data_IF_173744884900
#
_entry.id   IF_173744884900
#
_cell.length_a   1.000
_cell.length_b   1.000
_cell.length_c   1.000
_cell.angle_alpha   90.00
_cell.angle_beta   90.00
_cell.angle_gamma   90.00
#
_symmetry.space_group_name_H-M   'P 1'
#
loop_
_entity.id
_entity.type
_entity.pdbx_description
1 polymer ?
#
# COMPACT_ATOMS: atom_id res chain seq x y z
N UNK A 1 12.40 -73.80 -35.75
CA UNK A 1 11.92 -73.05 -34.02
C UNK A 1 12.29 -71.84 -34.00
N UNK A 2 11.49 -70.74 -34.15
CA UNK A 2 11.68 -69.26 -33.69
C UNK A 2 11.12 -69.42 -32.53
N UNK A 3 11.58 -68.91 -31.58
CA UNK A 3 10.98 -68.09 -29.81
C UNK A 3 11.01 -66.71 -29.96
N UNK A 4 9.63 -66.50 -30.01
CA UNK A 4 10.00 -64.89 -29.98
C UNK A 4 9.47 -64.62 -28.50
N UNK A 5 10.70 -63.82 -28.00
CA UNK A 5 10.47 -63.12 -26.83
C UNK A 5 9.63 -61.72 -26.11
N UNK A 6 8.16 -61.71 -25.75
CA UNK A 6 7.55 -60.81 -25.93
C UNK A 6 8.84 -60.21 -24.51
N UNK A 7 9.19 -58.61 -24.79
CA UNK A 7 9.48 -57.64 -23.72
C UNK A 7 7.61 -57.07 -23.08
N UNK A 8 7.68 -57.16 -22.06
CA UNK A 8 7.09 -56.11 -21.25
C UNK A 8 7.23 -55.31 -20.22
N UNK A 9 7.59 -53.74 -21.23
CA UNK A 9 7.67 -52.78 -20.45
C UNK A 9 6.20 -52.49 -19.94
N UNK A 10 6.96 -52.64 -18.13
CA UNK A 10 6.14 -51.74 -17.21
C UNK A 10 6.23 -50.37 -17.03
N UNK A 11 5.56 -49.52 -17.72
CA UNK A 11 5.29 -48.09 -17.97
C UNK A 11 5.10 -47.57 -16.24
N UNK A 12 6.26 -47.38 -15.36
CA UNK A 12 5.77 -46.31 -14.04
C UNK A 12 4.94 -45.15 -14.77
N UNK A 13 4.14 -45.02 -14.40
CA UNK A 13 3.14 -43.56 -14.65
C UNK A 13 3.62 -42.89 -12.79
N UNK A 14 4.81 -42.28 -13.47
CA UNK A 14 5.05 -40.82 -12.49
C UNK A 14 3.77 -40.49 -12.17
N UNK A 15 2.76 -40.20 -11.62
CA UNK A 15 1.84 -39.40 -10.73
C UNK A 15 2.39 -38.28 -10.50
N UNK A 16 2.44 -37.31 -10.99
CA UNK A 16 2.65 -36.12 -10.43
C UNK A 16 1.19 -35.88 -9.23
N UNK A 17 1.88 -35.82 -8.03
CA UNK A 17 1.09 -35.37 -7.69
C UNK A 17 0.56 -34.08 -7.50
N UNK A 18 -0.42 -33.57 -8.34
CA UNK A 18 -0.39 -32.54 -8.32
C UNK A 18 -1.68 -31.71 -7.35
N UNK A 19 -0.89 -32.26 -5.92
CA UNK A 19 -1.42 -31.57 -4.84
C UNK A 19 -2.16 -30.32 -5.14
N UNK A 20 -4.00 -30.09 -4.65
CA UNK A 20 -4.42 -28.93 -5.30
C UNK A 20 -4.43 -28.01 -4.16
N UNK A 21 -3.29 -26.85 -4.43
CA UNK A 21 -2.99 -25.81 -3.52
C UNK A 21 -4.37 -24.87 -3.89
N UNK A 22 -4.78 -24.97 -2.57
CA UNK A 22 -5.82 -23.97 -2.51
C UNK A 22 -5.21 -22.33 -2.57
N UNK A 23 -5.52 -21.48 -3.29
CA UNK A 23 -5.40 -20.33 -3.43
C UNK A 23 -5.88 -19.52 -3.08
N UNK A 24 -5.47 -18.06 -2.04
CA UNK A 24 -5.95 -17.32 -1.32
C UNK A 24 -5.75 -16.11 -2.13
N UNK A 25 -6.48 -14.96 -3.50
CA UNK A 25 -6.20 -14.44 -3.85
C UNK A 25 -6.19 -12.75 -3.48
N UNK A 26 -5.47 -12.06 -3.18
CA UNK A 26 -5.74 -10.56 -2.57
C UNK A 26 -5.05 -9.75 -3.78
N UNK A 27 -5.67 -8.61 -4.02
CA UNK A 27 -5.30 -7.66 -4.73
C UNK A 27 -5.67 -6.21 -4.17
N UNK A 28 -4.70 -5.23 -4.72
CA UNK A 28 -5.42 -3.95 -4.95
C UNK A 28 -4.19 -3.04 -4.26
N UNK A 29 -4.62 -2.41 -2.73
CA UNK A 29 -3.71 -1.22 -2.70
C UNK A 29 -1.67 -1.38 -2.32
N UNK A 30 -1.13 -0.98 -3.03
CA UNK A 30 0.32 -1.46 -2.70
C UNK A 30 0.58 -0.50 -1.31
N UNK A 31 -0.01 -0.28 -0.69
CA UNK A 31 0.67 0.14 1.28
C UNK A 31 -0.25 -0.85 2.02
N UNK A 32 -1.07 -1.90 1.35
CA UNK A 32 -1.65 -2.77 2.38
C UNK A 32 -1.06 -4.20 1.86
N UNK A 33 -0.47 -4.09 0.70
CA UNK A 33 0.51 -5.24 -0.11
C UNK A 33 1.45 -5.32 0.51
N UNK A 34 2.04 -4.98 1.64
CA UNK A 34 3.64 -5.48 2.37
C UNK A 34 3.62 -6.53 3.75
N UNK A 35 1.91 -5.81 4.08
CA UNK A 35 1.13 -6.00 5.09
C UNK A 35 0.88 -7.38 4.92
N UNK A 36 -0.09 -8.00 3.89
CA UNK A 36 -0.43 -8.84 3.39
C UNK A 36 0.16 -10.16 3.25
N UNK A 37 1.53 -9.62 2.60
CA UNK A 37 2.61 -10.60 2.19
C UNK A 37 3.16 -11.15 3.53
N UNK A 38 3.60 -10.29 4.35
CA UNK A 38 4.09 -10.81 5.47
C UNK A 38 2.64 -11.95 6.46
N UNK A 39 1.80 -11.19 6.33
CA UNK A 39 0.67 -11.93 6.99
C UNK A 39 -0.04 -13.36 6.28
N UNK A 40 0.33 -13.01 5.08
CA UNK A 40 -0.10 -14.47 4.16
C UNK A 40 1.04 -14.99 4.47
N UNK A 41 2.48 -14.89 4.39
CA UNK A 41 3.69 -16.13 4.72
C UNK A 41 3.51 -16.59 5.36
N UNK A 42 2.95 -15.85 7.07
CA UNK A 42 2.60 -16.51 9.05
C UNK A 42 1.43 -17.36 8.65
N UNK A 43 0.00 -16.94 7.99
CA UNK A 43 -1.13 -17.49 7.30
C UNK A 43 -0.62 -18.88 6.35
N UNK A 44 0.44 -18.94 5.55
CA UNK A 44 0.55 -20.39 4.76
C UNK A 44 1.42 -21.49 5.93
N UNK A 45 2.03 -20.62 6.34
CA UNK A 45 2.92 -21.66 8.05
C UNK A 45 2.01 -22.41 8.59
N UNK A 46 0.85 -21.75 9.01
CA UNK A 46 -0.57 -22.25 9.89
C UNK A 46 -0.77 -23.59 8.95
N UNK A 47 -0.87 -23.12 7.74
CA UNK A 47 -2.42 -23.76 7.35
C UNK A 47 -1.54 -24.60 5.47
N UNK A 48 -1.26 -25.57 5.53
CA UNK A 48 0.09 -26.72 4.71
C UNK A 48 -0.96 -26.62 3.64
N UNK A 49 -0.36 -26.50 2.59
CA UNK A 49 -1.16 -26.56 1.26
C UNK A 49 -1.94 -25.62 0.75
N UNK A 50 -2.03 -24.22 1.62
CA UNK A 50 -2.25 -23.00 1.34
C UNK A 50 -1.39 -21.91 0.21
N UNK A 51 -1.76 -21.23 -0.24
CA UNK A 51 -0.86 -20.21 -0.88
C UNK A 51 -1.57 -18.88 -0.93
N UNK A 52 -1.42 -17.95 -0.63
CA UNK A 52 -1.45 -16.08 -0.52
C UNK A 52 -0.74 -15.70 -1.45
N UNK A 53 -1.48 -15.40 -2.60
CA UNK A 53 -1.13 -14.99 -3.69
C UNK A 53 -1.49 -12.85 -3.70
N UNK A 54 -0.27 -12.12 -3.58
CA UNK A 54 -1.02 -10.77 -2.87
C UNK A 54 -0.74 -9.70 -4.15
N UNK A 55 -1.17 -9.42 -5.20
CA UNK A 55 -1.01 -8.35 -6.59
C UNK A 55 -1.56 -7.04 -6.06
N UNK A 56 -0.71 -6.03 -6.40
CA UNK A 56 -0.91 -4.58 -6.30
C UNK A 56 -1.58 -4.17 -7.53
N UNK A 57 -2.31 -2.93 -7.65
CA UNK A 57 -2.80 -2.44 -8.60
C UNK A 57 -3.86 -1.24 -8.76
N UNK A 58 -3.44 -0.64 -7.34
CA UNK A 58 -4.26 0.27 -6.70
C UNK A 58 -5.76 -0.30 -6.32
N UNK A 59 -6.55 0.72 -5.02
CA UNK A 59 -7.27 0.12 -4.20
C UNK A 59 -8.79 -0.02 -5.41
N UNK A 60 -8.92 1.06 -5.75
CA UNK A 60 -10.01 0.78 -6.96
C UNK A 60 -9.88 -0.35 -7.89
N UNK A 61 -8.63 -0.93 -7.88
CA UNK A 61 -8.55 -2.45 -8.89
C UNK A 61 -8.70 -3.26 -8.03
N UNK A 62 -8.25 -3.17 -6.88
CA UNK A 62 -9.00 -4.52 -5.51
C UNK A 62 -10.71 -4.74 -5.58
N UNK A 63 -11.17 -3.37 -5.35
CA UNK A 63 -12.62 -3.67 -5.37
C UNK A 63 -12.79 -3.91 -6.79
N UNK A 64 -12.65 -3.88 -7.98
CA UNK A 64 -12.93 -4.36 -9.37
C UNK A 64 -12.80 -6.05 -8.93
N UNK A 65 -11.78 -6.29 -9.04
CA UNK A 65 -11.70 -7.73 -8.89
C UNK A 65 -12.22 -8.81 -8.26
N UNK A 66 -12.26 -8.20 -6.88
CA UNK A 66 -13.08 -8.60 -5.55
C UNK A 66 -14.84 -8.70 -6.08
N UNK A 67 -15.00 -7.70 -6.76
CA UNK A 67 -16.39 -7.43 -7.35
C UNK A 67 -16.61 -8.51 -8.72
N UNK A 68 -15.74 -9.05 -9.20
CA UNK A 68 -15.58 -9.62 -10.62
C UNK A 68 -15.22 -11.09 -10.37
N UNK A 69 -15.20 -11.40 -9.10
CA UNK A 69 -14.55 -12.79 -9.20
C UNK A 69 -13.37 -13.01 -8.93
N UNK A 70 -11.93 -12.04 -9.23
CA UNK A 70 -11.03 -12.46 -9.76
C UNK A 70 -9.90 -12.43 -8.45
N UNK A 71 -10.59 -11.73 -7.16
CA UNK A 71 -9.86 -12.00 -6.15
C UNK A 71 -10.72 -12.38 -4.74
N UNK A 72 -10.16 -12.95 -4.02
CA UNK A 72 -10.89 -12.96 -2.75
C UNK A 72 -11.44 -12.30 -1.95
N UNK A 73 -9.71 -11.71 -1.71
CA UNK A 73 -10.09 -10.31 -0.51
C UNK A 73 -10.12 -8.58 -1.47
N UNK A 74 -9.94 -7.93 -1.59
CA UNK A 74 -9.68 -6.66 -2.18
C UNK A 74 -8.34 -5.59 -1.05
N UNK A 75 -7.27 -5.35 -1.35
CA UNK A 75 -6.72 -4.49 -0.75
C UNK A 75 -6.83 -2.98 -0.71
N UNK A 76 -7.34 -2.43 0.65
CA UNK A 76 -7.56 -0.84 0.06
C UNK A 76 -7.48 0.06 1.37
N UNK A 77 -6.44 1.00 1.30
CA UNK A 77 -5.83 2.26 2.15
C UNK A 77 -7.15 2.91 2.20
N UNK A 78 -8.15 3.26 2.07
CA UNK A 78 -9.48 4.05 3.26
C UNK A 78 -10.56 3.38 2.86
N UNK A 79 -11.82 3.97 3.59
CA UNK A 79 -12.72 3.87 3.79
C UNK A 79 -13.75 3.72 2.60
N UNK A 80 -14.43 2.80 2.70
CA UNK A 80 -15.37 2.01 1.69
C UNK A 80 -15.96 3.65 1.29
N UNK A 81 -16.72 3.98 0.18
CA UNK A 81 -17.88 4.82 -0.34
C UNK A 81 -19.01 3.84 -0.05
N UNK A 82 -20.57 5.06 -0.06
CA UNK A 82 -21.15 5.06 -0.46
C UNK A 82 -21.62 4.20 -1.24
N UNK A 83 -21.40 4.47 -2.35
CA UNK A 83 -21.71 3.40 -4.19
C UNK A 83 -20.67 1.89 -3.87
N UNK A 84 -19.83 1.72 -2.78
CA UNK A 84 -19.37 0.10 -2.24
C UNK A 84 -20.25 -0.11 -1.14
N UNK A 85 -21.12 0.08 -1.19
CA UNK A 85 -21.85 -0.69 0.03
C UNK A 85 -22.35 -1.90 -0.21
N UNK A 86 -21.92 -2.66 -1.34
CA UNK A 86 -21.81 -4.31 -1.35
C UNK A 86 -20.95 -4.83 -0.21
N UNK A 87 -19.87 -4.06 -0.60
CA UNK A 87 -18.61 -4.80 0.12
C UNK A 87 -18.51 -4.68 1.40
N UNK A 88 -17.93 -5.77 2.16
CA UNK A 88 -17.47 -5.40 3.50
C UNK A 88 -16.56 -4.98 3.77
N UNK A 89 -15.62 -4.08 5.05
CA UNK A 89 -14.75 -3.76 5.09
C UNK A 89 -14.19 -3.70 6.04
N UNK A 90 -12.94 -4.87 6.28
CA UNK A 90 -12.16 -5.72 7.55
C UNK A 90 -10.64 -4.39 7.65
N UNK A 91 -11.08 -3.54 8.67
CA UNK A 91 -9.91 -3.12 9.08
C UNK A 91 -8.78 -3.88 9.93
N UNK A 92 -7.79 -3.65 9.34
CA UNK A 92 -6.15 -4.31 9.79
C UNK A 92 -5.20 -3.59 10.92
N UNK A 93 -4.88 -2.16 10.28
CA UNK A 93 -4.09 -1.62 10.41
C UNK A 93 -4.40 -0.19 10.02
N UNK A 94 -4.26 1.03 11.28
CA UNK A 94 -3.88 2.72 10.45
C UNK A 94 -2.63 2.97 10.11
N UNK A 95 -2.86 3.85 8.86
CA UNK A 95 -1.60 4.41 8.35
C UNK A 95 -1.70 5.77 8.15
N UNK A 96 -0.59 7.03 7.78
CA UNK A 96 -0.92 7.93 7.53
C UNK A 96 -0.69 8.49 6.24
N UNK A 97 -1.15 9.32 5.77
CA UNK A 97 -0.12 10.04 4.28
C UNK A 97 0.54 11.39 4.58
N UNK A 98 1.81 11.02 4.31
CA UNK A 98 3.04 12.47 4.72
C UNK A 98 3.40 12.75 3.83
N UNK A 99 3.89 13.61 3.37
CA UNK A 99 4.64 14.98 2.44
C UNK A 99 5.97 14.04 2.26
N UNK A 100 6.85 13.76 1.72
CA UNK A 100 7.99 13.37 1.87
C UNK A 100 9.33 14.38 0.73
N UNK A 101 10.40 14.86 1.31
CA UNK A 101 11.20 15.64 0.69
C UNK A 101 12.86 14.77 0.87
N UNK A 102 13.61 14.86 -0.40
CA UNK A 102 15.01 14.72 -0.07
C UNK A 102 15.70 14.74 1.56
N UNK A 103 16.42 13.93 2.27
CA UNK A 103 16.73 14.77 3.54
C UNK A 103 17.69 15.56 3.87
N UNK A 104 18.39 15.96 2.60
CA UNK A 104 18.85 17.51 2.43
C UNK A 104 18.25 18.52 2.00
N UNK A 105 17.05 18.66 1.68
CA UNK A 105 16.12 19.50 1.57
C UNK A 105 15.74 20.53 2.81
N UNK A 106 15.82 21.86 2.96
CA UNK A 106 15.83 22.95 4.26
C UNK A 106 14.77 22.67 4.85
N UNK A 107 13.39 22.73 3.64
CA UNK A 107 12.40 22.93 4.34
C UNK A 107 11.87 22.22 5.65
N UNK A 108 11.94 22.61 6.47
CA UNK A 108 10.62 22.90 7.81
C UNK A 108 9.78 21.73 7.54
N UNK A 109 8.19 23.04 6.79
CA UNK A 109 7.56 22.28 6.83
C UNK A 109 6.58 23.17 5.94
N UNK A 110 5.63 22.59 5.10
CA UNK A 110 5.30 23.63 4.15
C UNK A 110 3.17 23.75 4.73
N UNK A 111 3.22 24.91 4.38
CA UNK A 111 1.53 25.43 4.65
C UNK A 111 0.78 24.87 3.53
N UNK A 112 -0.56 24.21 3.81
CA UNK A 112 -1.56 24.27 3.05
C UNK A 112 -1.77 24.72 1.33
N UNK A 113 -1.61 26.01 1.85
CA UNK A 113 -1.32 26.90 0.54
C UNK A 113 -0.24 26.41 -0.21
N UNK A 114 1.17 26.41 0.40
CA UNK A 114 2.10 26.24 -0.74
C UNK A 114 2.08 24.72 -0.89
N UNK A 115 1.67 23.94 -0.21
CA UNK A 115 1.26 22.35 -1.25
C UNK A 115 0.41 22.30 -2.19
N UNK A 116 -0.57 23.10 -2.10
CA UNK A 116 -1.66 23.20 -3.60
C UNK A 116 -0.69 24.05 -4.33
N UNK A 117 -0.16 25.37 -4.18
CA UNK A 117 0.60 26.11 -4.28
C UNK A 117 2.13 25.09 -6.00
N UNK A 118 1.99 24.26 -5.21
CA UNK A 118 3.76 23.54 -5.35
C UNK A 118 2.41 22.54 -6.76
N UNK A 119 2.07 21.81 -6.31
CA UNK A 119 0.83 20.87 -6.81
C UNK A 119 -0.03 21.34 -8.18
N UNK A 120 0.55 22.52 -7.93
CA UNK A 120 -1.24 23.18 -9.07
C UNK A 120 -0.09 24.22 -10.20
N UNK A 121 1.46 24.32 -9.36
CA UNK A 121 2.34 24.62 -10.30
C UNK A 121 2.21 26.23 -10.53
N UNK A 122 1.84 27.01 -9.17
CA UNK A 122 1.91 28.38 -8.64
C UNK A 122 3.14 28.44 -8.29
N UNK A 123 3.64 27.50 -7.74
CA UNK A 123 4.96 27.52 -7.20
C UNK A 123 5.83 26.25 -7.40
N UNK A 124 7.02 27.37 -8.16
CA UNK A 124 7.64 26.19 -8.86
C UNK A 124 8.99 26.06 -9.01
N UNK A 125 9.51 26.75 -7.12
CA UNK A 125 11.06 27.15 -6.89
C UNK A 125 11.18 26.94 -5.51
N UNK A 126 11.63 26.03 -4.69
CA UNK A 126 11.93 26.07 -3.63
C UNK A 126 12.08 27.87 -3.06
N UNK A 127 12.80 28.04 -3.33
CA UNK A 127 13.04 29.81 -2.63
C UNK A 127 11.52 30.59 -2.49
N UNK A 128 11.02 30.30 -3.10
CA UNK A 128 9.19 30.96 -2.84
C UNK A 128 8.74 30.57 -1.45
N UNK A 129 9.25 29.11 -1.13
CA UNK A 129 8.59 28.80 0.08
C UNK A 129 9.65 28.62 1.16
N UNK A 130 11.26 29.31 1.23
CA UNK A 130 12.09 29.76 2.14
C UNK A 130 13.02 28.63 2.21
N UNK A 131 13.51 27.62 0.84
CA UNK A 131 14.19 26.40 0.27
C UNK A 131 15.21 26.96 -0.01
N UNK A 132 16.33 26.65 -0.35
CA UNK A 132 17.29 27.04 -0.81
C UNK A 132 17.18 26.87 -2.57
N UNK A 133 17.29 28.25 -3.31
CA UNK A 133 17.05 27.86 -4.80
C UNK A 133 17.04 26.79 -5.52
N UNK A 134 15.95 26.53 -6.59
CA UNK A 134 16.39 25.40 -7.38
C UNK A 134 14.47 24.93 -7.16
N UNK A 135 14.77 24.12 -8.48
CA UNK A 135 13.65 24.14 -9.38
C UNK A 135 12.75 22.71 -8.29
N UNK A 136 11.55 23.14 -8.31
CA UNK A 136 10.74 21.80 -7.39
C UNK A 136 10.22 20.83 -8.65
N UNK A 137 10.56 19.49 -8.59
CA UNK A 137 10.20 18.29 -9.00
C UNK A 137 9.09 17.57 -8.20
N UNK A 138 8.06 18.08 -8.90
CA UNK A 138 6.47 17.26 -8.13
C UNK A 138 6.03 15.85 -8.36
N UNK A 139 6.70 15.23 -7.77
CA UNK A 139 5.74 13.89 -7.92
C UNK A 139 4.61 13.10 -7.49
N UNK A 140 3.95 12.77 -8.30
CA UNK A 140 2.57 12.51 -7.93
C UNK A 140 2.13 10.90 -8.14
N UNK A 141 0.73 10.54 -7.60
CA UNK A 141 0.24 9.26 -7.82
C UNK A 141 -0.90 8.91 -8.87
N UNK A 142 -0.57 7.74 -9.69
CA UNK A 142 -1.49 7.27 -10.38
C UNK A 142 -2.66 7.49 -10.36
N UNK A 143 -3.90 7.47 -11.16
CA UNK A 143 -5.21 7.60 -10.52
C UNK A 143 -5.38 5.33 -9.86
N UNK A 144 -6.53 5.92 -9.44
CA UNK A 144 -7.16 4.69 -8.90
C UNK A 144 -6.12 3.79 -7.40
N UNK A 145 -5.45 4.74 -6.77
CA UNK A 145 -4.38 5.06 -5.79
C UNK A 145 -5.57 5.79 -4.87
N UNK A 146 -5.93 5.12 -3.33
CA UNK A 146 -5.82 5.71 -2.29
C UNK A 146 -4.88 7.15 -1.69
N UNK A 147 -3.98 6.88 -2.47
CA UNK A 147 -3.39 8.11 -1.49
C UNK A 147 -3.23 8.96 -2.51
N UNK A 148 -3.48 9.01 -3.61
CA UNK A 148 -4.05 10.22 -4.34
C UNK A 148 -5.34 10.34 -3.69
N UNK A 149 -6.41 9.64 -3.81
CA UNK A 149 -7.50 10.60 -3.58
C UNK A 149 -7.56 11.21 -2.25
N UNK A 150 -7.22 10.93 -1.16
CA UNK A 150 -7.09 10.96 0.11
C UNK A 150 -6.13 12.48 -0.12
N UNK A 151 -5.13 12.39 -0.88
CA UNK A 151 -4.51 13.90 -1.02
C UNK A 151 -5.25 14.96 -1.31
N UNK A 152 -5.79 14.68 -2.41
CA UNK A 152 -6.60 16.11 -3.25
C UNK A 152 -7.84 15.76 -2.74
N UNK A 153 -8.80 15.26 -1.83
CA UNK A 153 -9.40 15.32 -1.06
C UNK A 153 -8.90 16.56 0.07
N UNK A 154 -7.89 16.10 0.88
CA UNK A 154 -7.79 16.60 1.99
C UNK A 154 -7.09 18.20 1.96
N UNK A 155 -6.62 18.50 0.43
CA UNK A 155 -5.89 19.80 -0.12
C UNK A 155 -6.92 20.06 -0.75
N UNK A 156 -8.35 19.59 -1.08
CA UNK A 156 -9.16 20.23 -1.76
C UNK A 156 -8.67 20.59 -3.52
N UNK A 157 -7.89 20.04 -4.27
CA UNK A 157 -7.32 19.93 -5.50
C UNK A 157 -7.66 19.32 -6.17
N UNK A 158 -8.58 19.36 -7.10
CA UNK A 158 -8.79 18.78 -8.53
C UNK A 158 -7.93 17.92 -9.45
N UNK A 159 -7.66 16.70 -9.36
CA UNK A 159 -6.45 15.97 -10.34
C UNK A 159 -6.33 16.98 -11.65
N UNK A 160 -7.43 17.33 -12.22
CA UNK A 160 -7.01 18.00 -13.62
C UNK A 160 -6.30 19.46 -13.40
N UNK A 161 -5.97 19.64 -12.16
CA UNK A 161 -5.32 20.74 -11.97
C UNK A 161 -3.98 20.33 -11.19
N UNK A 162 -3.45 19.34 -11.35
CA UNK A 162 -2.14 19.07 -10.74
C UNK A 162 -1.02 19.20 -12.23
N UNK A 163 -0.43 19.84 -11.43
CA UNK A 163 1.07 19.80 -12.45
C UNK A 163 2.27 18.77 -12.53
N UNK A 164 1.86 17.40 -12.45
CA UNK A 164 3.25 16.25 -12.27
C UNK A 164 4.79 16.64 -12.95
N UNK A 165 5.24 16.64 -12.55
CA UNK A 165 6.49 16.01 -13.31
C UNK A 165 6.93 14.96 -13.77
N UNK A 166 6.45 13.69 -12.49
CA UNK A 166 6.80 12.09 -12.55
C UNK A 166 5.64 12.11 -11.58
N UNK A 167 4.87 10.96 -12.28
CA UNK A 167 3.99 10.30 -12.32
C UNK A 167 4.35 8.25 -11.34
N UNK A 168 3.82 8.02 -10.58
CA UNK A 168 4.44 6.97 -9.63
C UNK A 168 2.85 5.68 -9.52
N UNK A 169 3.31 4.70 -9.91
CA UNK A 169 2.34 4.01 -8.92
C UNK A 169 2.19 3.56 -7.54
N UNK A 170 3.53 3.55 -6.87
CA UNK A 170 3.31 3.05 -5.90
C UNK A 170 4.27 3.78 -4.53
N UNK A 171 4.57 3.20 -3.18
CA UNK A 171 5.26 4.00 -2.25
C UNK A 171 6.34 4.68 -2.68
N UNK A 172 7.13 2.70 -3.13
CA UNK A 172 8.79 3.06 -3.45
C UNK A 172 8.85 3.29 -4.42
N UNK A 173 8.68 3.84 -5.49
CA UNK A 173 8.36 4.58 -6.87
C UNK A 173 8.61 5.85 -6.59
N UNK A 174 7.85 6.32 -5.03
CA UNK A 174 7.53 8.01 -4.90
C UNK A 174 8.95 7.77 -3.61
N UNK A 175 9.37 7.40 -2.81
CA UNK A 175 10.55 7.23 -2.01
C UNK A 175 12.11 7.60 -2.95
N UNK A 176 12.12 6.12 -3.79
CA UNK A 176 13.38 6.43 -4.71
C UNK A 176 13.40 7.65 -5.64
N UNK A 177 11.98 8.11 -6.25
CA UNK A 177 12.06 9.24 -7.23
C UNK A 177 12.71 10.35 -6.07
N UNK A 178 12.42 10.55 -4.67
CA UNK A 178 12.54 11.24 -3.97
C UNK A 178 13.96 11.88 -3.61
N UNK A 179 14.21 10.32 -2.94
CA UNK A 179 15.74 9.74 -2.50
C UNK A 179 16.58 10.13 -3.67
N UNK A 180 16.48 10.01 -4.81
CA UNK A 180 17.57 10.50 -5.98
C UNK A 180 17.23 11.95 -6.73
N UNK A 181 16.65 12.41 -5.84
CA UNK A 181 16.30 13.85 -6.34
C UNK A 181 16.33 14.96 -4.99
N UNK A 182 17.44 15.82 -4.97
CA UNK A 182 17.16 16.52 -3.79
C UNK A 182 15.95 17.67 -4.32
N UNK A 183 15.68 18.42 -5.07
CA UNK A 183 14.39 19.49 -5.46
C UNK A 183 12.80 18.32 -5.56
N UNK A 184 12.57 17.32 -5.22
CA UNK A 184 11.74 16.76 -5.43
C UNK A 184 10.60 16.57 -4.03
N UNK A 185 9.45 16.55 -4.27
CA UNK A 185 8.46 16.61 -3.36
C UNK A 185 7.54 15.39 -3.50
N UNK A 186 7.09 14.81 -2.66
CA UNK A 186 5.81 13.64 -3.17
C UNK A 186 5.44 13.35 -1.81
N UNK A 187 3.98 12.08 -1.78
CA UNK A 187 3.60 12.25 -0.89
C UNK A 187 3.10 10.47 -0.91
N UNK A 188 3.44 9.92 0.49
CA UNK A 188 2.98 8.50 0.41
C UNK A 188 3.02 8.38 1.62
N UNK A 189 2.55 6.56 2.17
CA UNK A 189 2.81 6.35 3.03
C UNK A 189 3.78 6.58 4.46
N UNK A 190 3.16 7.51 5.40
CA UNK A 190 3.87 7.75 6.76
C UNK A 190 4.99 6.31 7.05
N UNK A 191 4.13 4.77 7.53
CA UNK A 191 4.65 4.23 7.73
C UNK A 191 5.94 3.53 6.40
N UNK A 192 5.77 3.55 5.44
CA UNK A 192 6.60 3.11 4.65
C UNK A 192 7.63 4.26 4.32
N UNK A 193 7.70 5.27 4.29
CA UNK A 193 8.56 6.39 4.36
C UNK A 193 9.29 6.05 5.32
N UNK A 194 8.79 6.03 6.71
CA UNK A 194 9.58 6.18 8.23
C UNK A 194 10.53 4.91 8.14
N UNK A 195 10.14 3.36 7.55
CA UNK A 195 10.67 2.20 7.47
C UNK A 195 11.90 2.61 6.78
N UNK A 196 12.23 3.32 5.47
CA UNK A 196 12.93 3.18 4.48
C UNK A 196 13.68 4.64 5.26
N UNK A 197 13.36 6.16 5.57
CA UNK A 197 14.76 5.94 6.63
C UNK A 197 15.21 5.91 7.37
N UNK A 198 14.45 4.72 8.45
CA UNK A 198 15.13 3.98 9.33
C UNK A 198 16.20 3.19 8.85
N UNK A 199 16.05 2.29 7.32
CA UNK A 199 17.29 1.51 7.11
C UNK A 199 18.05 2.57 6.29
N UNK A 200 17.70 3.85 6.08
CA UNK A 200 19.11 4.63 5.55
C UNK A 200 18.31 5.26 4.20
N UNK A 201 17.18 4.99 3.68
CA UNK A 201 17.30 5.83 2.45
C UNK A 201 17.12 7.02 2.55
N UNK A 202 17.89 8.11 1.61
CA UNK A 202 17.76 9.55 2.40
C UNK A 202 16.16 10.52 1.84
N UNK A 203 15.43 10.07 2.32
CA UNK A 203 14.31 10.93 2.58
C UNK A 203 13.77 11.37 4.06
N UNK A 204 13.11 12.55 4.07
CA UNK A 204 12.53 12.81 5.42
C UNK A 204 10.67 12.74 5.44
N UNK A 205 9.88 12.94 6.08
CA UNK A 205 8.50 13.31 6.22
C UNK A 205 8.91 14.89 6.90
N UNK A 206 7.52 15.66 6.28
CA UNK A 206 7.37 16.87 6.43
C UNK A 206 5.91 16.89 7.24
N UNK A 207 5.78 17.29 8.38
CA UNK A 207 4.93 18.24 9.48
C UNK A 207 3.96 18.49 8.36
N UNK A 208 2.72 18.52 9.06
CA UNK A 208 1.60 18.89 8.47
C UNK A 208 0.66 19.49 9.39
N UNK A 209 0.47 20.72 8.98
CA UNK A 209 -0.32 21.72 10.26
C UNK A 209 0.04 21.53 11.75
N UNK A 210 1.59 21.59 11.97
CA UNK A 210 2.52 21.62 13.02
C UNK A 210 2.22 20.34 13.74
N UNK A 211 1.93 19.18 12.87
CA UNK A 211 2.08 17.86 13.49
C UNK A 211 3.13 17.16 12.80
N UNK A 212 4.48 16.24 13.59
CA UNK A 212 5.38 15.68 12.81
C UNK A 212 4.12 14.41 12.45
N UNK A 213 4.69 13.82 11.29
CA UNK A 213 4.37 12.93 10.15
C UNK A 213 5.03 11.80 10.77
N UNK A 214 4.55 11.08 11.89
CA UNK A 214 4.54 9.45 12.31
C UNK A 214 3.89 8.65 12.36
N UNK A 215 4.30 7.12 12.70
CA UNK A 215 3.84 6.18 13.02
C UNK A 215 3.05 6.42 14.54
N UNK A 216 3.65 7.26 15.70
CA UNK A 216 3.08 7.88 16.70
C UNK A 216 1.97 8.75 16.70
N UNK A 217 2.36 9.74 16.09
CA UNK A 217 0.98 11.29 15.56
C UNK A 217 -0.02 9.71 15.12
N UNK A 218 0.09 8.83 14.33
CA UNK A 218 -1.11 8.37 13.32
C UNK A 218 -1.42 7.30 14.52
N UNK A 219 -0.93 6.75 15.37
CA UNK A 219 -2.09 6.27 16.82
C UNK A 219 -2.11 6.90 17.79
N UNK A 220 -2.01 8.02 17.68
CA UNK A 220 -2.64 9.02 18.96
C UNK A 220 -3.72 9.79 18.23
N UNK A 221 -4.14 9.55 16.88
CA UNK A 221 -5.15 10.02 15.64
C UNK A 221 -4.96 11.46 16.16
N UNK A 222 -3.76 12.08 15.93
CA UNK A 222 -3.37 13.71 15.84
C UNK A 222 -2.87 13.72 14.51
N UNK A 223 -2.32 13.03 13.76
CA UNK A 223 -1.92 13.49 12.30
C UNK A 223 -3.08 13.35 11.37
N UNK A 224 -3.69 14.33 10.62
CA UNK A 224 -4.93 15.30 10.05
C UNK A 224 -4.95 14.02 9.12
N UNK A 225 -4.20 13.36 8.18
CA UNK A 225 -4.35 12.58 7.22
C UNK A 225 -4.26 10.53 7.46
N UNK A 226 -4.96 10.46 8.60
CA UNK A 226 -4.64 9.40 9.05
C UNK A 226 -6.05 8.39 8.20
N UNK A 227 -5.83 6.97 7.75
CA UNK A 227 -6.35 6.17 6.71
C UNK A 227 -6.23 4.56 7.44
N UNK A 228 -7.50 3.79 7.26
CA UNK A 228 -7.34 2.59 7.73
C UNK A 228 -6.80 1.97 6.43
N UNK A 229 -6.15 0.68 7.18
CA UNK A 229 -6.01 -0.59 5.88
C UNK A 229 -6.89 -1.01 6.01
N UNK A 230 -7.45 -1.55 4.98
CA UNK A 230 -9.05 -2.67 4.94
C UNK A 230 -8.21 -4.16 3.96
N UNK A 231 -9.15 -5.23 4.25
CA UNK A 231 -9.47 -6.10 3.31
C UNK A 231 -11.03 -6.15 3.33
N UNK A 232 -11.20 -5.84 1.94
CA UNK A 232 -12.26 -5.68 1.79
C UNK A 232 -13.40 -7.17 0.95
N UNK A 233 -13.94 -7.63 1.06
CA UNK A 233 -15.06 -9.05 0.17
C UNK A 233 -16.27 -8.42 -0.47
N UNK A 234 -17.02 -9.57 -1.17
CA UNK A 234 -18.48 -8.93 -1.59
C UNK A 234 -19.34 -9.89 -0.43
N UNK A 235 -19.87 -8.95 0.26
CA UNK A 235 -20.75 -9.56 0.97
C UNK A 235 -20.21 -10.50 2.25
N UNK A 236 -20.25 -10.97 3.34
CA UNK A 236 -19.89 -11.88 4.07
C UNK A 236 -18.77 -13.09 3.57
N UNK A 237 -17.61 -13.20 4.35
CA UNK A 237 -16.26 -13.67 3.73
C UNK A 237 -16.96 -15.07 4.44
N UNK A 238 -16.39 -15.95 3.31
CA UNK A 238 -16.31 -17.70 3.64
C UNK A 238 -15.59 -18.43 3.66
N UNK A 239 -14.74 -19.62 4.19
CA UNK A 239 -13.75 -20.67 3.96
C UNK A 239 -12.65 -19.72 3.98
N UNK A 240 -11.59 -20.13 3.46
CA UNK A 240 -10.01 -19.79 3.70
C UNK A 240 -10.02 -17.85 3.48
N UNK A 241 -10.73 -17.15 3.05
CA UNK A 241 -11.11 -15.54 2.96
C UNK A 241 -11.57 -15.46 4.39
N UNK A 242 -12.29 -16.36 5.08
CA UNK A 242 -13.17 -15.91 6.53
C UNK A 242 -11.78 -16.20 7.78
N UNK A 243 -11.08 -17.27 7.62
CA UNK A 243 -10.21 -17.57 8.29
C UNK A 243 -8.97 -17.01 8.50
N UNK A 244 -8.57 -16.15 6.88
CA UNK A 244 -7.70 -15.59 6.74
C UNK A 244 -7.66 -13.52 7.72
N UNK A 245 -8.82 -13.57 7.34
CA UNK A 245 -9.55 -12.35 7.86
C UNK A 245 -9.69 -12.36 9.58
N UNK A 246 -10.21 -13.51 9.90
CA UNK A 246 -9.95 -14.22 11.51
C UNK A 246 -8.30 -14.21 12.13
N UNK A 247 -7.80 -14.54 11.38
CA UNK A 247 -6.11 -14.72 11.85
C UNK A 247 -5.33 -13.13 11.63
N UNK A 248 -5.55 -12.27 10.57
CA UNK A 248 -4.83 -10.79 10.24
C UNK A 248 -5.57 -9.68 11.42
N UNK A 249 -6.91 -10.12 12.07
CA UNK A 249 -7.39 -9.45 12.70
C UNK A 249 -7.01 -10.09 14.33
N UNK A 250 -6.54 -10.87 14.39
CA UNK A 250 -5.79 -11.30 15.70
C UNK A 250 -4.53 -10.68 16.16
N UNK A 251 -4.63 -10.86 17.95
CA UNK A 251 -2.91 -10.15 18.23
C UNK A 251 -2.12 -10.69 17.75
N UNK A 252 -1.90 -12.21 17.65
CA UNK A 252 -1.13 -12.59 17.06
C UNK A 252 0.08 -12.09 15.50
N UNK A 253 -0.60 -11.27 15.00
CA UNK A 253 0.29 -10.39 13.70
C UNK A 253 0.35 -8.78 14.73
N UNK A 254 0.11 -8.51 15.68
CA UNK A 254 0.36 -6.95 15.85
C UNK A 254 1.50 -6.55 15.85
N UNK A 255 2.53 -7.89 16.40
CA UNK A 255 3.85 -7.24 16.17
C UNK A 255 4.21 -6.95 14.71
N UNK A 256 3.90 -7.92 13.47
CA UNK A 256 4.51 -7.71 12.17
C UNK A 256 3.88 -6.02 11.74
N UNK A 257 2.25 -6.38 11.97
CA UNK A 257 1.98 -4.51 11.79
C UNK A 257 2.95 -3.47 12.31
N UNK A 258 3.43 -3.27 13.35
CA UNK A 258 4.63 -2.76 14.09
C UNK A 258 5.58 -2.83 12.98
N UNK A 259 6.04 -4.07 13.35
CA UNK A 259 7.43 -3.81 12.52
C UNK A 259 7.25 -3.46 11.20
N UNK A 260 6.58 -3.35 10.21
CA UNK A 260 5.71 -2.60 9.29
C UNK A 260 5.82 -1.24 9.40
N UNK A 261 6.09 -0.77 10.52
CA UNK A 261 5.87 0.82 10.53
C UNK A 261 4.03 1.12 10.45
N UNK A 262 3.28 0.52 10.89
CA UNK A 262 1.67 0.51 10.81
C UNK A 262 1.25 0.58 12.17
N UNK A 263 0.02 0.91 12.40
CA UNK A 263 -0.89 0.90 13.78
C UNK A 263 -1.72 -0.44 14.17
N UNK A 264 -1.29 -1.44 14.56
CA UNK A 264 -2.32 -2.09 15.00
C UNK A 264 -3.65 -1.46 15.26
N UNK A 265 -4.20 -2.07 15.09
CA UNK A 265 -6.15 -2.17 15.27
C UNK A 265 -6.40 -2.68 16.87
N UNK A 266 -6.35 -2.30 17.79
CA UNK A 266 -7.07 -2.81 18.71
C UNK A 266 -8.65 -2.84 19.18
N UNK A 267 -8.87 -3.67 20.00
CA UNK A 267 -10.14 -3.35 19.89
C UNK A 267 -10.35 -2.97 21.03
#
# INVERSE_FOLDING_TARGET
MKVFWAGIALLLALGCDDSTRTSLVLTGSSTVAPLASEMGKKFEALHPGVRVDVQTGGSSRGIADVRQGAADLGMVSRALRSEEGDLTSHAVALDGIGLIVHQENPIAELSDAEVVGIYTGSIEDWSQVGGSPGPITVVHKAEGRSTLELFLQHFKIKNSRVRPDVVIGDNEQGIKTVAGNPGAVGYVSIGTAEYDAAIGVPVRLLPTRGVEATTASVATGRFPLTRSLNFVALGPPTGLAEEFLAFVRSSAVHDTVRGLHFVPITD
#
